data_IF_576645983781
#
_entry.id   IF_576645983781
#
_cell.length_a   1.000
_cell.length_b   1.000
_cell.length_c   1.000
_cell.angle_alpha   90.00
_cell.angle_beta   90.00
_cell.angle_gamma   90.00
#
_symmetry.space_group_name_H-M   'P 1'
#
loop_
_entity.id
_entity.type
_entity.pdbx_description
1 polymer ?
#
# COMPACT_ATOMS: atom_id res chain seq x y z
N UNK A 1 16.32 -56.83 -25.39
CA UNK A 1 14.69 -57.19 -25.71
C UNK A 1 14.39 -58.02 -24.33
N UNK A 2 13.15 -57.46 -24.20
CA UNK A 2 11.89 -59.12 -23.47
C UNK A 2 11.23 -57.40 -22.89
N UNK A 3 10.36 -56.81 -23.33
CA UNK A 3 8.72 -57.20 -23.51
C UNK A 3 7.93 -57.22 -22.25
N UNK A 4 7.42 -55.90 -22.41
CA UNK A 4 6.36 -55.51 -21.23
C UNK A 4 4.96 -56.19 -20.87
N UNK A 5 4.37 -56.91 -20.03
CA UNK A 5 2.89 -56.49 -19.61
C UNK A 5 2.37 -57.40 -18.76
N UNK A 6 2.28 -56.94 -17.37
CA UNK A 6 0.93 -56.87 -16.09
C UNK A 6 1.30 -55.87 -15.30
N UNK A 7 0.66 -54.78 -15.01
CA UNK A 7 -0.92 -54.70 -15.46
C UNK A 7 -1.82 -54.87 -13.48
N UNK A 8 -1.67 -53.79 -12.85
CA UNK A 8 -1.87 -53.20 -11.58
C UNK A 8 -1.58 -51.75 -11.31
N UNK A 9 -2.26 -50.69 -11.58
CA UNK A 9 -1.58 -49.59 -11.58
C UNK A 9 -2.35 -49.14 -10.23
N UNK A 10 -0.82 -48.57 -9.21
CA UNK A 10 -1.29 -48.39 -7.70
C UNK A 10 -2.33 -47.80 -7.62
N UNK A 11 -3.60 -47.92 -6.60
CA UNK A 11 -4.57 -47.12 -6.39
C UNK A 11 -3.32 -45.59 -5.42
N UNK A 12 -3.88 -44.35 -6.25
CA UNK A 12 -3.44 -43.30 -5.89
C UNK A 12 -5.29 -42.70 -5.10
N UNK A 13 -4.72 -42.94 -3.51
CA UNK A 13 -5.72 -42.17 -2.43
C UNK A 13 -5.48 -40.88 -2.81
N UNK A 14 -6.87 -40.27 -3.83
CA UNK A 14 -7.37 -39.30 -4.35
C UNK A 14 -8.58 -39.16 -3.46
N UNK A 15 -8.35 -38.14 -2.31
CA UNK A 15 -9.66 -37.41 -1.39
C UNK A 15 -9.99 -36.50 -2.34
N UNK A 16 -11.29 -36.55 -2.60
CA UNK A 16 -11.85 -35.29 -3.20
C UNK A 16 -12.35 -34.10 -2.19
N UNK A 17 -11.24 -33.21 -1.63
CA UNK A 17 -11.40 -31.86 -0.94
C UNK A 17 -11.35 -31.04 -1.26
N UNK A 18 -12.19 -30.13 -1.27
CA UNK A 18 -12.30 -28.97 -0.73
C UNK A 18 -12.21 -27.64 -1.07
N UNK A 19 -11.63 -27.88 -2.40
CA UNK A 19 -11.55 -26.79 -3.51
C UNK A 19 -11.53 -26.83 -4.99
N UNK A 20 -12.70 -27.73 -5.33
CA UNK A 20 -13.24 -27.59 -7.17
C UNK A 20 -14.92 -27.35 -6.86
N UNK A 21 -15.40 -27.06 -5.39
CA UNK A 21 -17.14 -27.03 -5.18
C UNK A 21 -17.23 -25.49 -5.53
N UNK A 22 -16.51 -24.86 -4.85
CA UNK A 22 -16.33 -22.65 -5.23
C UNK A 22 -16.59 -22.64 -6.26
N UNK A 23 -16.46 -23.23 -7.52
CA UNK A 23 -16.44 -22.91 -9.18
C UNK A 23 -17.10 -23.74 -9.86
N UNK A 24 -18.50 -24.38 -9.48
CA UNK A 24 -19.03 -24.90 -10.88
C UNK A 24 -20.55 -24.47 -10.64
N UNK A 25 -20.51 -23.44 -12.07
CA UNK A 25 -22.23 -23.24 -12.05
C UNK A 25 -23.37 -24.13 -12.37
N UNK A 26 -23.59 -24.94 -11.54
CA UNK A 26 -24.46 -25.91 -11.46
C UNK A 26 -25.98 -25.59 -10.94
N UNK A 27 -26.79 -25.78 -12.05
CA UNK A 27 -27.95 -25.34 -12.36
C UNK A 27 -28.81 -26.29 -11.63
N UNK A 28 -29.44 -25.66 -10.31
CA UNK A 28 -29.98 -25.84 -8.99
C UNK A 28 -31.58 -25.73 -9.10
N UNK A 29 -32.55 -26.01 -9.14
CA UNK A 29 -33.84 -25.42 -8.61
C UNK A 29 -34.18 -24.06 -8.27
N UNK A 30 -34.73 -23.40 -8.95
CA UNK A 30 -34.99 -21.88 -8.60
C UNK A 30 -36.21 -21.80 -7.30
N UNK A 31 -35.67 -21.57 -6.35
CA UNK A 31 -36.80 -21.58 -5.07
C UNK A 31 -37.21 -19.95 -5.29
N UNK A 32 -39.04 -20.12 -5.81
CA UNK A 32 -39.97 -19.09 -6.29
C UNK A 32 -39.94 -18.55 -4.91
N UNK A 33 -39.04 -17.51 -4.23
CA UNK A 33 -39.65 -16.47 -3.19
C UNK A 33 -40.46 -15.96 -3.94
N UNK A 34 -41.51 -15.34 -2.98
CA UNK A 34 -42.69 -13.95 -3.08
C UNK A 34 -42.10 -13.08 -3.42
N UNK A 35 -42.21 -12.58 -4.86
CA UNK A 35 -42.05 -11.31 -5.06
C UNK A 35 -42.82 -10.02 -3.94
N UNK A 36 -42.04 -9.42 -3.67
CA UNK A 36 -42.43 -8.31 -2.80
C UNK A 36 -43.28 -7.21 -3.15
N UNK A 37 -44.38 -6.58 -3.31
CA UNK A 37 -44.64 -5.62 -4.13
C UNK A 37 -43.66 -4.60 -4.41
N UNK A 38 -43.35 -4.03 -5.27
CA UNK A 38 -42.63 -2.43 -5.43
C UNK A 38 -43.26 -1.88 -4.73
N UNK A 39 -42.76 -1.71 -3.21
CA UNK A 39 -42.82 -0.32 -2.40
C UNK A 39 -42.64 1.05 -3.37
N UNK A 40 -44.12 1.54 -3.51
CA UNK A 40 -43.83 2.85 -3.87
C UNK A 40 -43.15 3.76 -3.24
N UNK A 41 -41.68 4.17 -3.31
CA UNK A 41 -40.90 4.94 -3.06
C UNK A 41 -41.63 6.27 -3.78
N UNK A 42 -42.61 6.91 -2.98
CA UNK A 42 -42.68 8.53 -3.09
C UNK A 42 -41.03 9.02 -2.82
N UNK A 43 -41.07 9.79 -4.43
CA UNK A 43 -39.58 10.68 -4.46
C UNK A 43 -39.07 11.64 -3.02
N UNK A 44 -38.75 11.07 -2.12
CA UNK A 44 -37.93 11.40 -0.81
C UNK A 44 -36.68 11.66 -1.96
N UNK A 45 -35.85 12.37 -2.30
CA UNK A 45 -34.96 12.82 -2.88
C UNK A 45 -34.17 12.18 -2.17
N UNK A 46 -33.53 11.29 -2.18
CA UNK A 46 -31.80 10.61 -2.19
C UNK A 46 -30.84 11.79 -2.14
N UNK A 47 -30.88 12.81 -1.69
CA UNK A 47 -29.40 14.02 -1.90
C UNK A 47 -28.30 12.52 -1.80
N UNK A 48 -28.00 12.45 -3.35
CA UNK A 48 -26.55 11.77 -2.78
C UNK A 48 -25.49 12.55 -2.36
N UNK A 49 -24.80 12.12 -1.66
CA UNK A 49 -23.39 12.90 -0.15
C UNK A 49 -23.29 13.65 -1.62
N UNK A 50 -23.19 14.44 -1.62
CA UNK A 50 -22.69 15.70 -2.09
C UNK A 50 -20.91 15.86 -1.66
N UNK A 51 -20.32 15.00 -2.21
CA UNK A 51 -18.93 15.17 -1.97
C UNK A 51 -18.45 16.72 -2.21
N UNK A 52 -18.60 17.78 -1.15
CA UNK A 52 -18.56 18.96 -1.16
C UNK A 52 -16.90 19.34 -1.52
N UNK A 53 -16.55 19.30 -3.01
CA UNK A 53 -14.89 19.38 -2.93
C UNK A 53 -14.13 20.30 -2.39
N UNK A 54 -14.72 21.35 -2.12
CA UNK A 54 -14.41 22.68 -1.22
C UNK A 54 -14.79 22.57 0.08
N UNK A 55 -14.31 21.08 1.18
CA UNK A 55 -13.89 21.05 2.66
C UNK A 55 -13.78 21.77 2.84
N UNK A 56 -14.24 23.19 3.65
CA UNK A 56 -12.94 23.90 4.42
C UNK A 56 -11.77 23.36 5.05
N UNK A 57 -10.98 24.32 5.06
CA UNK A 57 -9.24 23.68 5.73
C UNK A 57 -9.88 23.29 7.06
N UNK A 58 -10.63 24.22 8.35
CA UNK A 58 -10.60 23.79 9.03
C UNK A 58 -11.77 22.33 9.51
N UNK A 59 -12.07 21.87 8.60
CA UNK A 59 -13.16 20.61 8.86
C UNK A 59 -11.88 19.29 8.69
N UNK A 60 -10.80 19.43 8.15
CA UNK A 60 -10.04 18.70 7.63
C UNK A 60 -8.78 18.26 8.62
N UNK A 61 -8.48 19.88 9.16
CA UNK A 61 -7.45 19.99 10.72
C UNK A 61 -8.26 18.83 11.63
N UNK A 62 -9.79 19.23 12.15
CA UNK A 62 -10.54 18.74 13.43
C UNK A 62 -10.85 17.31 12.75
N UNK A 63 -10.96 16.95 11.73
CA UNK A 63 -11.21 15.44 11.58
C UNK A 63 -9.77 14.81 11.74
N UNK A 64 -8.32 15.04 11.29
CA UNK A 64 -7.31 14.50 11.35
C UNK A 64 -6.99 14.79 13.22
N UNK A 65 -7.37 15.41 14.07
CA UNK A 65 -7.34 15.77 15.28
C UNK A 65 -7.96 14.52 15.87
N UNK A 66 -9.22 14.58 15.35
CA UNK A 66 -9.69 13.56 16.01
C UNK A 66 -9.41 12.19 15.99
N UNK A 67 -9.10 11.86 14.50
CA UNK A 67 -8.25 10.19 14.43
C UNK A 67 -7.05 10.32 15.37
N UNK A 68 -6.49 11.59 15.36
CA UNK A 68 -5.07 11.48 16.12
C UNK A 68 -5.48 11.35 18.00
N UNK A 69 -6.81 12.00 18.47
CA UNK A 69 -7.22 12.01 19.85
C UNK A 69 -7.78 10.34 19.95
N UNK A 70 -8.59 9.74 19.18
CA UNK A 70 -8.85 8.74 19.14
C UNK A 70 -7.80 7.27 19.68
N UNK A 71 -7.02 7.87 18.01
CA UNK A 71 -5.54 6.69 18.61
C UNK A 71 -4.70 7.05 20.01
N UNK A 72 -5.11 8.38 20.64
CA UNK A 72 -3.98 8.30 21.58
C UNK A 72 -5.06 7.68 22.44
N UNK A 73 -6.05 7.97 22.90
CA UNK A 73 -7.19 7.08 23.47
C UNK A 73 -7.10 5.77 23.87
N UNK A 74 -6.47 4.98 22.40
CA UNK A 74 -5.98 3.38 22.89
C UNK A 74 -4.37 3.05 22.93
N UNK A 75 -3.61 3.64 22.50
CA UNK A 75 -2.05 3.41 22.08
C UNK A 75 -1.69 4.94 23.06
N UNK A 76 -0.58 5.07 23.17
CA UNK A 76 0.68 5.94 23.44
C UNK A 76 1.21 6.36 22.03
N UNK A 77 0.80 7.86 22.27
CA UNK A 77 1.54 8.34 20.48
C UNK A 77 3.06 8.38 20.16
N UNK A 78 3.80 8.12 21.41
CA UNK A 78 5.14 7.67 21.60
C UNK A 78 5.51 6.68 20.73
N UNK A 79 5.02 5.63 20.83
CA UNK A 79 4.55 4.52 20.74
C UNK A 79 4.89 4.09 19.10
N UNK A 80 3.79 4.96 18.06
CA UNK A 80 3.35 5.48 17.00
C UNK A 80 4.15 5.68 16.27
N UNK A 81 4.67 7.15 16.77
CA UNK A 81 6.11 7.97 16.40
C UNK A 81 7.35 7.38 16.29
N UNK A 82 7.68 6.02 17.53
CA UNK A 82 8.95 5.35 17.35
C UNK A 82 8.87 4.15 16.18
N UNK A 83 7.49 3.90 16.22
CA UNK A 83 7.36 3.01 15.05
C UNK A 83 7.57 3.91 13.68
N UNK A 84 7.38 4.92 13.16
CA UNK A 84 7.39 5.86 11.88
C UNK A 84 8.83 5.97 12.10
N UNK A 85 9.46 6.55 13.06
CA UNK A 85 11.04 6.97 12.98
C UNK A 85 11.98 5.59 12.64
N UNK A 86 11.65 4.56 13.35
CA UNK A 86 12.50 3.37 13.08
C UNK A 86 12.46 3.01 11.37
N UNK A 87 11.02 2.80 10.82
CA UNK A 87 10.71 2.63 9.52
C UNK A 87 11.09 3.92 8.95
N UNK A 88 11.51 5.00 9.19
CA UNK A 88 11.92 5.84 8.11
C UNK A 88 13.09 5.90 8.37
N UNK A 89 13.85 5.30 9.11
CA UNK A 89 15.45 5.66 9.43
C UNK A 89 16.05 4.10 8.85
N UNK A 90 15.12 3.33 8.71
CA UNK A 90 15.29 1.90 8.26
C UNK A 90 15.34 2.20 6.54
N UNK A 91 14.75 3.15 5.71
CA UNK A 91 14.62 3.59 4.43
C UNK A 91 16.66 3.64 4.68
N UNK A 92 16.74 4.89 5.21
CA UNK A 92 18.04 5.73 5.23
C UNK A 92 19.06 4.84 5.79
N UNK A 93 18.85 3.54 6.46
CA UNK A 93 20.23 2.53 6.11
C UNK A 93 20.35 2.02 5.61
N UNK A 94 19.03 1.28 4.37
CA UNK A 94 18.97 0.97 3.31
C UNK A 94 19.80 1.48 1.99
N UNK A 95 19.72 3.05 1.71
CA UNK A 95 20.22 3.47 0.76
C UNK A 95 21.55 3.56 1.75
N UNK A 96 21.99 3.60 2.39
CA UNK A 96 23.46 4.00 3.24
C UNK A 96 24.23 2.58 3.12
N UNK A 97 23.78 1.33 2.96
CA UNK A 97 24.48 0.06 2.91
C UNK A 97 24.28 -0.03 1.41
N UNK A 98 23.41 0.46 0.35
CA UNK A 98 23.27 0.46 -0.76
C UNK A 98 24.90 1.08 -1.48
N UNK A 99 25.14 2.48 -1.05
CA UNK A 99 26.54 2.96 -1.36
C UNK A 99 27.71 1.76 -0.75
N UNK A 100 27.53 1.86 0.77
CA UNK A 100 28.95 0.92 1.13
C UNK A 100 28.80 0.04 0.39
N UNK A 101 28.22 -1.07 0.29
CA UNK A 101 28.59 -1.95 -0.37
C UNK A 101 28.45 -2.25 -2.58
N UNK A 102 28.50 -1.08 -3.04
CA UNK A 102 28.79 -0.79 -4.20
C UNK A 102 27.37 -0.82 -5.20
N UNK A 103 26.59 -0.82 -4.73
CA UNK A 103 25.12 -0.90 -5.13
C UNK A 103 24.90 0.96 -5.20
N UNK A 104 25.36 1.84 -5.16
CA UNK A 104 25.37 3.25 -4.82
C UNK A 104 25.19 3.33 -6.62
N UNK A 105 24.80 4.89 -6.76
CA UNK A 105 24.58 5.25 -7.56
C UNK A 105 26.36 5.90 -8.47
N UNK A 106 25.95 5.23 -10.05
CA UNK A 106 27.54 5.31 -10.41
C UNK A 106 27.92 6.28 -11.11
N UNK A 107 26.86 7.44 -11.17
CA UNK A 107 27.27 8.87 -11.59
C UNK A 107 27.40 10.23 -10.23
N UNK A 108 27.65 10.98 -10.60
CA UNK A 108 27.83 12.05 -8.84
C UNK A 108 26.88 12.14 -8.75
N UNK A 109 26.17 12.71 -9.61
CA UNK A 109 24.58 13.24 -9.84
C UNK A 109 23.66 11.91 -8.81
N UNK A 110 23.55 11.07 -9.69
CA UNK A 110 22.68 9.54 -9.10
C UNK A 110 23.44 9.19 -7.55
N UNK A 111 24.43 9.16 -7.04
CA UNK A 111 25.07 9.24 -6.04
C UNK A 111 24.79 10.15 -4.87
N UNK A 112 24.56 11.71 -5.12
CA UNK A 112 24.23 13.00 -4.73
C UNK A 112 22.88 12.59 -4.19
N UNK A 113 22.04 12.61 -5.33
CA UNK A 113 20.39 11.84 -4.62
C UNK A 113 20.43 10.92 -3.81
N UNK A 114 20.89 9.77 -3.52
CA UNK A 114 20.87 9.00 -3.02
C UNK A 114 21.21 9.05 -1.86
N UNK A 115 22.42 10.05 -1.51
CA UNK A 115 22.77 10.22 -0.26
C UNK A 115 21.91 11.22 0.32
N UNK A 116 21.18 12.56 -0.34
CA UNK A 116 20.39 13.56 0.22
C UNK A 116 19.19 12.36 0.37
N UNK A 117 18.72 11.26 -0.52
CA UNK A 117 17.21 10.41 0.25
C UNK A 117 17.61 10.02 1.52
N UNK A 118 18.94 9.18 1.75
CA UNK A 118 19.31 9.05 3.20
C UNK A 118 19.33 9.75 4.03
N UNK A 119 20.06 11.08 3.70
CA UNK A 119 19.99 12.12 4.89
C UNK A 119 18.54 12.66 5.24
N UNK A 120 17.86 12.74 4.20
CA UNK A 120 16.30 13.28 4.68
C UNK A 120 15.63 12.24 5.21
N UNK A 121 15.82 10.73 5.09
CA UNK A 121 14.92 9.78 6.10
C UNK A 121 15.62 9.67 7.73
N UNK A 122 16.72 9.87 7.53
CA UNK A 122 17.64 10.35 8.89
C UNK A 122 17.31 11.01 9.91
N UNK A 123 17.01 12.26 9.00
CA UNK A 123 16.50 13.42 9.49
C UNK A 123 15.27 13.60 9.86
N UNK A 124 14.30 13.16 8.90
CA UNK A 124 12.82 12.96 9.29
C UNK A 124 12.46 12.20 10.23
N UNK A 125 13.71 10.80 10.51
CA UNK A 125 12.80 10.10 11.48
C UNK A 125 13.68 10.38 12.85
N UNK A 126 14.79 11.53 13.15
CA UNK A 126 14.94 12.19 14.28
C UNK A 126 13.91 13.05 14.18
N UNK A 127 13.39 13.81 13.58
CA UNK A 127 12.31 14.47 13.76
C UNK A 127 11.23 14.09 14.33
N UNK A 128 10.66 12.46 14.14
CA UNK A 128 9.74 12.21 14.38
C UNK A 128 10.41 11.52 15.69
N UNK A 129 11.55 11.05 16.29
CA UNK A 129 11.62 11.05 17.77
C UNK A 129 11.74 12.29 19.15
N UNK A 130 11.85 13.62 18.55
CA UNK A 130 12.01 14.57 19.59
C UNK A 130 11.01 15.60 19.11
N UNK A 131 10.43 15.71 18.33
CA UNK A 131 9.00 16.42 18.31
C UNK A 131 7.62 16.46 18.54
N UNK A 132 6.83 17.14 18.92
CA UNK A 132 5.12 16.50 19.16
C UNK A 132 4.69 15.75 17.47
N UNK A 133 3.24 15.30 17.98
CA UNK A 133 2.69 14.89 16.90
C UNK A 133 2.65 15.72 16.11
N UNK A 134 2.67 15.95 14.62
CA UNK A 134 2.59 16.60 13.81
C UNK A 134 0.90 17.13 12.98
N UNK A 135 1.24 18.33 12.56
CA UNK A 135 0.11 18.98 12.17
C UNK A 135 -0.50 18.33 11.01
N UNK A 136 -1.52 18.30 10.26
CA UNK A 136 -2.12 17.71 9.47
C UNK A 136 -1.03 17.87 8.12
N UNK A 137 -0.77 19.31 7.59
CA UNK A 137 0.05 19.28 6.37
C UNK A 137 1.47 19.49 6.26
N UNK A 138 1.92 19.00 8.08
CA UNK A 138 3.27 18.73 7.83
C UNK A 138 3.71 17.32 7.71
N UNK A 139 2.37 16.84 8.08
CA UNK A 139 1.93 14.79 7.70
C UNK A 139 2.27 14.96 6.33
N UNK A 140 1.47 15.26 5.69
CA UNK A 140 1.13 15.00 4.56
C UNK A 140 2.58 15.56 3.33
N UNK A 141 3.34 16.65 4.02
CA UNK A 141 4.70 16.77 3.17
C UNK A 141 5.47 15.87 3.67
N UNK A 142 5.26 15.54 4.38
CA UNK A 142 5.95 13.85 5.11
C UNK A 142 5.63 12.72 4.24
N UNK A 143 4.86 12.58 3.93
CA UNK A 143 4.10 11.46 3.21
C UNK A 143 5.06 11.99 1.41
N UNK A 144 4.59 12.85 1.37
CA UNK A 144 4.85 13.21 -0.28
C UNK A 144 6.35 12.91 -0.45
N UNK A 145 7.15 13.96 0.59
CA UNK A 145 8.77 13.93 0.35
C UNK A 145 8.93 12.38 0.74
N UNK A 146 8.46 12.00 1.48
CA UNK A 146 8.78 10.24 2.04
C UNK A 146 8.94 9.52 0.39
N UNK A 147 7.52 9.22 -0.28
CA UNK A 147 7.23 9.06 -1.12
C UNK A 147 8.37 9.32 -2.67
N UNK A 148 8.45 10.44 -2.63
CA UNK A 148 9.54 11.13 -3.78
C UNK A 148 11.13 10.09 -3.12
N UNK A 149 11.14 10.30 -1.94
CA UNK A 149 12.46 9.75 -1.65
C UNK A 149 12.70 8.62 -1.77
N UNK A 150 11.93 7.68 -1.76
CA UNK A 150 11.84 6.49 -2.08
C UNK A 150 11.88 6.35 -3.49
N UNK A 151 11.25 6.71 -4.44
CA UNK A 151 11.00 6.49 -5.83
C UNK A 151 12.46 7.17 -6.73
N UNK A 152 13.01 8.14 -5.87
CA UNK A 152 14.64 8.64 -6.26
C UNK A 152 15.53 7.26 -5.97
N UNK A 153 15.38 7.39 -4.57
CA UNK A 153 16.59 6.62 -4.29
C UNK A 153 16.56 4.78 -4.94
N UNK A 154 15.24 4.67 -5.81
CA UNK A 154 15.27 3.55 -5.98
C UNK A 154 16.06 3.63 -7.32
N UNK A 155 15.19 4.83 -8.47
CA UNK A 155 16.13 5.04 -9.64
C UNK A 155 17.06 5.67 -9.68
N UNK A 156 18.27 5.85 -8.59
CA UNK A 156 19.29 6.12 -8.48
C UNK A 156 20.45 5.33 -7.97
N UNK A 157 19.87 4.20 -7.56
CA UNK A 157 20.36 2.65 -6.93
C UNK A 157 20.64 1.70 -8.03
N UNK A 158 22.32 1.51 -8.24
CA UNK A 158 22.63 0.49 -9.21
C UNK A 158 22.27 -0.76 -8.58
N UNK A 159 21.36 -1.54 -8.42
CA UNK A 159 20.93 -2.81 -7.94
C UNK A 159 19.78 -3.94 -8.38
N UNK A 160 20.31 -4.79 -8.42
CA UNK A 160 19.68 -6.24 -8.70
C UNK A 160 18.03 -5.70 -8.94
N UNK A 161 17.19 -6.22 -9.96
CA UNK A 161 15.42 -6.10 -9.67
C UNK A 161 15.16 -6.68 -8.90
N UNK A 162 15.24 -7.91 -8.44
CA UNK A 162 14.87 -8.02 -6.92
C UNK A 162 14.83 -7.48 -5.89
N UNK A 163 16.30 -6.44 -5.80
CA UNK A 163 15.95 -5.73 -4.61
C UNK A 163 15.52 -4.57 -4.59
N UNK A 164 15.41 -3.74 -5.74
CA UNK A 164 14.57 -2.83 -6.50
C UNK A 164 13.29 -2.72 -5.98
N UNK A 165 12.22 -4.06 -6.37
CA UNK A 165 11.41 -4.13 -5.78
C UNK A 165 11.19 -4.35 -4.53
N UNK A 166 11.90 -4.95 -3.54
CA UNK A 166 11.76 -5.20 -2.20
C UNK A 166 11.58 -3.83 -1.42
N UNK A 167 12.44 -2.66 -2.09
CA UNK A 167 12.89 -1.27 -1.37
C UNK A 167 11.14 -0.79 -1.47
N UNK A 168 10.18 -0.92 -2.37
CA UNK A 168 8.75 -0.28 -2.58
C UNK A 168 7.81 -1.02 -1.52
N UNK A 169 8.40 -2.21 -0.67
CA UNK A 169 7.87 -2.67 0.24
C UNK A 169 7.85 -1.20 1.35
N UNK A 170 8.41 0.09 1.45
CA UNK A 170 8.57 1.02 1.66
C UNK A 170 7.10 1.84 1.99
N UNK A 171 6.82 1.94 0.28
CA UNK A 171 5.50 2.85 0.55
C UNK A 171 3.84 2.30 0.67
N UNK A 172 4.30 0.88 1.30
CA UNK A 172 3.01 0.16 2.48
C UNK A 172 2.79 1.35 3.36
N UNK A 173 3.96 1.21 4.26
CA UNK A 173 4.16 1.59 5.58
C UNK A 173 3.04 2.72 5.14
N UNK A 174 4.00 4.01 4.77
CA UNK A 174 3.39 5.15 4.23
C UNK A 174 2.08 5.29 4.12
N UNK A 175 1.55 4.45 2.98
CA UNK A 175 -0.07 4.56 2.97
C UNK A 175 -0.80 3.82 3.84
N UNK A 176 -0.12 3.06 4.74
CA UNK A 176 -0.94 2.71 6.20
C UNK A 176 -1.16 4.02 7.24
N UNK A 177 0.03 4.79 6.89
CA UNK A 177 0.56 6.42 7.92
C UNK A 177 -0.87 7.07 6.93
N UNK A 178 -0.93 7.35 5.66
CA UNK A 178 -1.60 8.41 5.11
C UNK A 178 -3.54 7.70 5.41
N UNK A 179 -3.70 5.96 4.95
CA UNK A 179 -4.76 5.85 5.12
C UNK A 179 -5.61 5.83 6.47
N UNK A 180 -4.82 5.61 7.57
CA UNK A 180 -5.67 5.78 8.88
C UNK A 180 -5.86 7.30 8.87
N UNK A 181 -4.49 8.22 8.98
CA UNK A 181 -4.51 9.54 9.47
C UNK A 181 -5.17 11.09 8.74
N UNK A 182 -4.79 10.65 7.14
CA UNK A 182 -5.00 11.50 6.16
C UNK A 182 -6.50 11.47 5.97
N UNK A 183 -6.65 12.66 4.92
CA UNK A 183 -8.11 12.51 4.17
C UNK A 183 -7.97 12.21 2.83
N UNK A 184 -8.98 11.46 2.07
CA UNK A 184 -9.32 10.92 0.56
C UNK A 184 -8.66 11.48 -0.23
N UNK A 185 -8.54 12.99 -0.09
CA UNK A 185 -7.06 13.48 -1.64
C UNK A 185 -5.78 13.09 -1.25
N UNK A 186 -5.22 13.62 0.06
CA UNK A 186 -3.93 12.71 0.52
C UNK A 186 -3.72 11.48 0.32
N UNK A 187 -4.52 10.81 0.66
CA UNK A 187 -4.56 9.02 0.39
C UNK A 187 -4.40 9.08 -1.31
N UNK A 188 -5.12 9.57 -2.11
CA UNK A 188 -5.41 9.08 -3.70
C UNK A 188 -3.94 9.63 -4.02
N UNK A 189 -3.09 11.16 -3.31
CA UNK A 189 -1.88 11.30 -3.62
C UNK A 189 -1.24 10.35 -3.64
N UNK A 190 -0.69 10.07 -2.53
CA UNK A 190 -0.02 8.78 -2.33
C UNK A 190 -0.02 7.67 -2.99
N UNK A 191 -1.49 7.17 -3.09
CA UNK A 191 -1.59 6.19 -4.06
C UNK A 191 -1.19 6.41 -5.76
N UNK A 192 -1.30 7.48 -6.16
CA UNK A 192 -1.05 8.18 -7.07
C UNK A 192 0.50 7.83 -7.51
N UNK A 193 1.05 8.86 -6.52
CA UNK A 193 2.78 8.72 -6.38
C UNK A 193 3.45 7.11 -6.15
N UNK A 194 2.62 6.23 -5.39
CA UNK A 194 3.61 4.95 -5.03
C UNK A 194 3.17 4.30 -6.20
N UNK A 195 1.80 4.37 -7.09
CA UNK A 195 1.31 3.27 -7.69
C UNK A 195 2.08 3.61 -9.31
N UNK A 196 2.31 4.73 -9.47
CA UNK A 196 3.21 5.12 -10.44
C UNK A 196 4.62 4.88 -10.07
N UNK A 197 5.31 5.26 -9.03
CA UNK A 197 6.40 4.49 -8.46
C UNK A 197 6.65 2.85 -8.97
N UNK A 198 5.95 2.26 -8.14
CA UNK A 198 6.28 0.50 -8.76
C UNK A 198 6.40 0.39 -10.09
N UNK A 199 4.80 0.89 -10.58
CA UNK A 199 4.89 0.45 -12.22
C UNK A 199 6.13 1.17 -13.06
N UNK A 200 6.26 2.57 -12.09
CA UNK A 200 7.83 3.08 -13.16
C UNK A 200 9.09 1.95 -12.85
N UNK A 201 8.87 1.31 -11.71
CA UNK A 201 10.49 0.52 -11.02
C UNK A 201 10.03 -0.95 -11.94
N UNK A 202 9.18 -1.83 -12.38
CA UNK A 202 8.88 -2.77 -12.76
C UNK A 202 9.22 -2.54 -13.86
N UNK A 203 8.34 -1.76 -14.76
CA UNK A 203 8.46 -1.73 -15.80
C UNK A 203 9.64 -1.27 -16.61
N UNK A 204 10.82 -0.53 -16.19
CA UNK A 204 12.02 -0.37 -16.00
C UNK A 204 12.82 -1.99 -16.32
N UNK A 205 12.71 -2.47 -14.79
CA UNK A 205 13.17 -3.79 -15.19
C UNK A 205 12.60 -4.87 -15.60
N UNK A 206 11.78 -5.14 -16.25
CA UNK A 206 10.89 -5.28 -17.62
C UNK A 206 11.70 -5.20 -18.76
N UNK A 207 12.08 -3.84 -19.12
CA UNK A 207 12.15 -3.62 -20.01
C UNK A 207 13.87 -3.18 -20.23
N UNK A 208 14.72 -3.17 -19.24
CA UNK A 208 16.00 -3.09 -19.48
C UNK A 208 16.78 -3.76 -18.52
N UNK A 209 16.30 -4.87 -17.57
CA UNK A 209 17.05 -6.02 -16.79
C UNK A 209 16.66 -6.98 -16.93
N UNK A 210 16.33 -8.11 -18.61
CA UNK A 210 16.21 -9.39 -19.11
C UNK A 210 14.55 -9.94 -17.47
N UNK A 211 13.94 -9.15 -17.26
CA UNK A 211 12.86 -9.66 -16.22
C UNK A 211 12.16 -9.98 -17.02
N UNK A 212 11.65 -11.80 -17.14
CA UNK A 212 10.50 -12.29 -17.82
C UNK A 212 8.86 -11.18 -17.57
N UNK A 213 8.11 -11.16 -18.73
CA UNK A 213 6.73 -10.49 -18.38
C UNK A 213 5.97 -11.58 -17.21
N UNK A 214 6.09 -12.41 -17.86
CA UNK A 214 5.40 -12.96 -16.77
C UNK A 214 6.01 -12.78 -14.93
N UNK A 215 6.88 -12.97 -14.87
CA UNK A 215 7.69 -12.67 -13.52
C UNK A 215 7.50 -11.51 -12.75
N UNK A 216 7.69 -10.22 -13.39
CA UNK A 216 7.02 -8.90 -13.87
C UNK A 216 5.47 -8.78 -13.11
N UNK A 217 4.76 -9.53 -13.75
CA UNK A 217 3.62 -9.26 -13.32
C UNK A 217 2.92 -9.90 -12.24
N UNK A 218 3.38 -10.97 -11.89
CA UNK A 218 3.46 -11.80 -10.50
C UNK A 218 4.01 -11.07 -9.33
N UNK A 219 4.73 -10.15 -9.59
CA UNK A 219 5.84 -9.50 -8.91
C UNK A 219 4.58 -8.00 -8.59
N UNK A 220 4.19 -7.62 -9.64
CA UNK A 220 3.55 -6.22 -9.65
C UNK A 220 2.10 -6.35 -9.04
N UNK A 221 1.11 -6.83 -9.08
CA UNK A 221 -0.12 -7.40 -9.05
C UNK A 221 0.16 -7.46 -7.40
N UNK A 222 0.66 -8.39 -6.46
CA UNK A 222 0.60 -8.54 -5.10
C UNK A 222 1.35 -6.79 -4.45
N UNK A 223 2.37 -6.34 -4.66
CA UNK A 223 3.04 -5.01 -4.56
C UNK A 223 2.05 -3.78 -4.66
N UNK A 224 1.03 -4.14 -5.75
CA UNK A 224 0.25 -3.19 -6.08
C UNK A 224 -0.83 -3.11 -5.09
N UNK A 225 -1.28 -4.45 -5.20
CA UNK A 225 -2.40 -4.72 -4.30
C UNK A 225 -2.50 -4.07 -2.60
N UNK A 226 -0.85 -4.08 -1.86
CA UNK A 226 -0.35 -3.77 -0.78
C UNK A 226 -0.42 -2.58 -0.93
N UNK A 227 -0.04 -2.45 -1.68
CA UNK A 227 0.11 -0.80 -1.65
C UNK A 227 -0.76 0.19 -2.00
N UNK A 228 -1.90 0.02 -2.50
CA UNK A 228 -3.12 0.46 -2.94
C UNK A 228 -4.18 0.25 -1.88
N UNK A 229 -4.62 -1.28 -2.42
CA UNK A 229 -6.10 -1.73 -1.42
C UNK A 229 -5.58 -1.66 0.28
N UNK A 230 -4.65 -2.00 1.30
CA UNK A 230 -4.37 -1.67 1.94
C UNK A 230 -4.88 -0.85 2.28
N UNK A 231 -3.29 0.33 2.52
CA UNK A 231 -4.55 2.00 2.25
C UNK A 231 -5.74 2.14 2.28
N UNK A 232 -6.28 2.16 0.93
CA UNK A 232 -7.59 2.28 0.65
C UNK A 232 -8.54 1.39 1.80
N UNK A 233 -8.18 0.39 2.03
CA UNK A 233 -9.49 -0.50 3.14
C UNK A 233 -9.29 -0.25 4.72
N UNK A 234 -8.00 0.31 4.72
CA UNK A 234 -8.26 0.94 6.27
C UNK A 234 -8.93 2.67 6.35
N UNK A 235 -8.60 3.52 5.34
CA UNK A 235 -9.33 4.56 4.89
C UNK A 235 -10.82 3.97 5.33
N UNK A 236 -11.46 3.32 4.36
CA UNK A 236 -13.02 2.75 4.36
C UNK A 236 -13.29 2.45 5.33
N UNK A 237 -12.29 1.83 6.71
CA UNK A 237 -12.74 1.05 7.83
C UNK A 237 -13.00 2.00 8.61
N UNK A 238 -11.62 3.16 8.95
CA UNK A 238 -11.90 4.02 10.05
C UNK A 238 -12.78 5.19 9.55
N UNK A 239 -13.10 5.30 8.64
CA UNK A 239 -14.47 6.08 7.95
C UNK A 239 -15.67 5.16 8.36
N UNK A 240 -15.82 4.03 8.45
CA UNK A 240 -17.41 3.65 8.61
C UNK A 240 -17.43 3.43 10.01
N UNK A 241 -16.76 2.81 10.78
CA UNK A 241 -16.59 3.44 12.40
C UNK A 241 -16.58 4.49 12.79
N UNK A 242 -16.28 5.77 12.28
CA UNK A 242 -17.25 7.23 12.19
C UNK A 242 -18.38 7.05 12.29
N UNK A 243 -19.04 7.05 11.40
CA UNK A 243 -20.84 6.69 11.04
C UNK A 243 -21.10 5.99 11.76
N UNK A 244 -21.02 4.91 12.87
CA UNK A 244 -21.62 4.62 13.82
C UNK A 244 -21.58 5.51 15.05
N UNK A 245 -20.90 6.53 14.98
CA UNK A 245 -20.85 7.25 16.37
C UNK A 245 -21.58 8.85 16.13
N UNK A 246 -21.45 9.49 14.68
CA UNK A 246 -23.01 10.49 14.18
C UNK A 246 -24.40 10.36 14.37
#
# INVERSE_FOLDING_TARGET
MVSARDGRPGQAYSAPGAFTTAFSPGVGARAEYPVPEPVRHEDTGYDEPRYDDDEPIGELEARYEWIVGLMSSFTDQRVVRWIIAFFTASMGVCATLEILYGFGGTSTFTLGVQIGCATFAFAAALWWTVTSWPRLHTAFAFVVLSNLGILAANLSADMPPAYAVGKTTFFVVLGLFAGVFLDRWMLATHIGIAGVAVTSIIGYNLLFEDVPPLGALVVWAPVMSLVIAVPALLYTFVRAVRLDQS
#
